data_IF_536271342842
#
_entry.id   IF_536271342842
#
_cell.length_a   1.000
_cell.length_b   1.000
_cell.length_c   1.000
_cell.angle_alpha   90.00
_cell.angle_beta   90.00
_cell.angle_gamma   90.00
#
_symmetry.space_group_name_H-M   'P 1'
#
loop_
_entity.id
_entity.type
_entity.pdbx_description
1 polymer ?
#
# COMPACT_ATOMS: atom_id res chain seq x y z
N UNK A 1 16.23 8.83 13.07
CA UNK A 1 16.54 7.76 12.36
C UNK A 1 15.14 6.98 11.75
N UNK A 2 14.89 7.81 10.91
CA UNK A 2 13.64 7.08 10.48
C UNK A 2 13.89 5.57 9.66
N UNK A 3 13.36 4.51 10.50
CA UNK A 3 13.43 3.17 9.90
C UNK A 3 12.22 2.81 8.79
N UNK A 4 12.98 2.88 7.28
CA UNK A 4 11.45 2.31 6.34
C UNK A 4 12.12 0.73 6.40
N UNK A 5 10.92 -0.29 6.64
CA UNK A 5 10.63 -1.33 5.91
C UNK A 5 8.61 -1.97 6.59
N UNK A 6 8.49 -1.52 5.72
CA UNK A 6 6.69 -1.70 5.43
C UNK A 6 6.41 -1.79 3.80
N UNK A 7 5.10 -2.72 4.20
CA UNK A 7 4.60 -3.06 2.45
C UNK A 7 3.14 -1.57 2.41
N UNK A 8 3.38 -0.56 1.66
CA UNK A 8 1.96 -0.07 1.06
C UNK A 8 1.63 -0.43 -0.15
N UNK A 9 0.49 -0.78 -0.08
CA UNK A 9 0.09 -1.24 -1.34
C UNK A 9 -1.11 -0.15 -1.69
N UNK A 10 -1.18 0.63 -2.62
CA UNK A 10 -2.05 1.56 -3.26
C UNK A 10 -3.06 0.78 -4.34
N UNK A 11 -4.14 1.23 -4.23
CA UNK A 11 -5.25 0.73 -5.21
C UNK A 11 -6.00 2.32 -6.06
N UNK A 12 -5.38 2.54 -7.23
CA UNK A 12 -6.22 3.84 -7.62
C UNK A 12 -6.93 3.55 -8.80
N UNK A 13 -8.28 3.73 -9.00
CA UNK A 13 -8.94 3.52 -10.01
C UNK A 13 -9.07 4.64 -10.72
N UNK A 14 -9.09 4.31 -12.16
CA UNK A 14 -8.92 4.93 -13.15
C UNK A 14 -10.01 6.03 -13.44
N UNK A 15 -11.11 5.44 -12.65
CA UNK A 15 -13.04 5.65 -13.58
C UNK A 15 -13.02 6.91 -12.90
N UNK A 16 -12.28 6.99 -11.43
CA UNK A 16 -12.96 8.38 -10.80
C UNK A 16 -12.28 10.17 -11.55
N UNK A 17 -11.18 10.01 -12.66
CA UNK A 17 -10.82 11.07 -12.90
C UNK A 17 -9.80 11.80 -12.01
N UNK A 18 -9.54 11.36 -11.15
CA UNK A 18 -8.44 12.05 -9.51
C UNK A 18 -7.33 12.08 -10.27
N UNK A 19 -6.48 13.27 -10.06
CA UNK A 19 -5.17 13.07 -10.03
C UNK A 19 -4.51 12.26 -9.30
N UNK A 20 -3.63 11.97 -10.22
CA UNK A 20 -3.12 10.13 -9.71
C UNK A 20 -1.75 10.19 -9.36
N UNK A 21 -1.57 11.52 -8.70
CA UNK A 21 -0.21 11.81 -7.05
C UNK A 21 -0.70 12.55 -6.73
N UNK A 22 -0.97 13.12 -5.47
CA UNK A 22 -1.68 14.88 -5.34
C UNK A 22 -0.43 14.03 -3.81
N UNK A 23 0.79 15.06 -4.36
CA UNK A 23 2.10 15.41 -3.52
C UNK A 23 1.46 16.23 -2.51
N UNK A 24 1.02 16.13 -1.58
CA UNK A 24 0.68 16.66 -0.46
C UNK A 24 1.67 16.69 0.88
N UNK A 25 2.64 17.33 0.98
CA UNK A 25 3.48 16.95 2.12
C UNK A 25 2.63 16.93 3.10
N UNK A 26 2.29 15.95 3.74
CA UNK A 26 1.95 15.61 5.20
C UNK A 26 2.97 15.52 5.93
N UNK A 27 2.92 16.58 7.13
CA UNK A 27 4.16 16.32 7.93
C UNK A 27 3.56 15.67 9.34
N UNK A 28 3.15 14.30 9.05
CA UNK A 28 2.88 13.33 9.62
C UNK A 28 4.36 12.27 9.90
N UNK A 29 4.44 12.36 10.86
CA UNK A 29 5.89 11.18 11.80
C UNK A 29 5.90 10.05 11.47
N UNK A 30 4.39 9.68 10.57
CA UNK A 30 4.19 8.05 9.91
C UNK A 30 3.68 8.39 9.04
N UNK A 31 3.62 6.90 8.45
CA UNK A 31 2.92 6.68 7.20
C UNK A 31 1.59 5.96 7.65
N UNK A 32 1.30 4.90 8.63
CA UNK A 32 0.55 4.84 9.27
C UNK A 32 -0.75 4.74 9.72
N UNK A 33 -1.64 4.55 9.05
CA UNK A 33 -2.79 5.51 9.48
C UNK A 33 -2.92 4.44 11.04
N UNK A 34 -2.53 3.12 11.47
CA UNK A 34 -3.07 2.74 12.87
C UNK A 34 -2.80 3.29 13.54
N UNK A 35 -0.74 4.09 13.49
CA UNK A 35 0.08 4.61 14.27
C UNK A 35 -0.96 5.84 14.26
N UNK A 36 -1.58 6.67 13.96
CA UNK A 36 -2.02 7.81 13.91
C UNK A 36 -3.56 7.85 14.97
N UNK A 37 -4.17 6.40 14.58
CA UNK A 37 -4.83 5.83 15.16
C UNK A 37 -5.02 6.41 16.77
N UNK A 38 -4.03 5.26 16.94
CA UNK A 38 -3.58 5.25 18.63
C UNK A 38 -3.02 6.26 19.42
N UNK A 39 -2.03 7.38 18.60
CA UNK A 39 -2.05 8.52 18.77
C UNK A 39 -3.34 9.42 19.40
N UNK A 40 -4.15 9.22 18.59
CA UNK A 40 -5.49 9.90 18.59
C UNK A 40 -6.13 9.30 19.96
N UNK A 41 -6.25 7.96 20.28
CA UNK A 41 -6.84 7.41 21.10
C UNK A 41 -5.84 7.99 22.36
N UNK A 42 -4.91 8.18 22.73
CA UNK A 42 -4.34 8.28 23.43
C UNK A 42 -4.62 9.63 23.78
N UNK A 43 -4.82 10.46 23.11
CA UNK A 43 -5.19 12.15 23.18
C UNK A 43 -6.46 12.40 23.67
N UNK A 44 -7.35 11.59 23.62
CA UNK A 44 -8.53 11.64 23.84
C UNK A 44 -9.05 11.48 24.83
N UNK A 45 -9.91 12.04 25.69
CA UNK A 45 -10.51 11.59 26.73
C UNK A 45 -11.56 10.68 26.52
N UNK A 46 -11.96 9.69 27.35
CA UNK A 46 -12.70 8.57 27.11
C UNK A 46 -14.09 8.62 26.28
N UNK A 47 -14.25 10.07 26.28
CA UNK A 47 -15.99 10.35 25.22
C UNK A 47 -15.97 10.84 24.44
N UNK A 48 -14.67 11.14 23.28
CA UNK A 48 -14.88 11.79 22.13
C UNK A 48 -15.69 10.76 20.93
N UNK A 49 -16.33 10.35 20.35
CA UNK A 49 -16.67 9.54 18.92
C UNK A 49 -16.07 10.02 18.19
N UNK A 50 -15.23 9.34 17.75
CA UNK A 50 -14.49 9.47 15.77
C UNK A 50 -15.44 9.42 14.87
N UNK A 51 -15.74 11.20 15.05
CA UNK A 51 -17.28 11.79 14.03
C UNK A 51 -16.15 11.18 12.64
N UNK A 52 -16.83 10.67 11.76
CA UNK A 52 -16.54 10.47 10.04
C UNK A 52 -15.18 8.91 10.03
N UNK A 53 -15.17 8.54 10.98
CA UNK A 53 -14.15 7.83 11.23
C UNK A 53 -14.57 6.20 11.46
N UNK A 54 -14.57 4.98 10.95
CA UNK A 54 -14.50 3.51 11.43
C UNK A 54 -13.89 2.77 11.48
N UNK A 55 -13.51 2.35 12.35
CA UNK A 55 -12.43 1.24 13.03
C UNK A 55 -13.49 0.10 13.16
N UNK A 56 -12.75 -1.09 12.22
CA UNK A 56 -12.99 -2.58 12.51
C UNK A 56 -11.71 -3.10 13.13
N UNK A 57 -11.38 -4.12 13.91
CA UNK A 57 -10.18 -4.80 14.24
C UNK A 57 -10.90 -6.42 14.51
N UNK A 58 -10.61 -7.39 13.31
CA UNK A 58 -10.49 -8.70 13.83
C UNK A 58 -9.12 -10.01 13.26
N UNK A 59 -8.80 -10.69 14.34
CA UNK A 59 -7.90 -11.56 14.40
C UNK A 59 -8.34 -12.39 13.29
N UNK A 60 -7.13 -13.00 12.52
CA UNK A 60 -7.11 -13.55 11.15
C UNK A 60 -6.07 -14.83 11.94
N UNK A 61 -6.92 -16.09 11.57
CA UNK A 61 -5.93 -17.50 11.74
C UNK A 61 -5.82 -17.92 12.50
N UNK A 62 -4.65 -19.00 12.67
CA UNK A 62 -4.23 -19.03 14.35
C UNK A 62 -3.08 -18.47 14.92
N UNK A 63 -2.01 -17.92 14.11
CA UNK A 63 -1.13 -17.78 14.53
C UNK A 63 -1.16 -16.06 14.62
N UNK A 64 -2.24 -15.71 15.52
CA UNK A 64 -2.51 -14.01 15.45
C UNK A 64 -2.03 -12.72 14.97
N UNK A 65 -2.36 -13.22 13.52
CA UNK A 65 -2.75 -12.43 12.69
C UNK A 65 -3.69 -11.19 12.90
N UNK A 66 -3.57 -10.19 13.01
CA UNK A 66 -4.56 -8.70 13.17
C UNK A 66 -4.61 -8.11 12.12
N UNK A 67 -6.30 -8.06 11.67
CA UNK A 67 -6.71 -7.21 10.41
C UNK A 67 -7.09 -6.10 11.68
N UNK A 68 -6.78 -4.58 10.71
CA UNK A 68 -7.60 -3.37 11.31
C UNK A 68 -7.49 -2.84 9.87
N UNK A 69 -9.11 -2.47 9.92
CA UNK A 69 -9.84 -1.71 8.81
C UNK A 69 -10.07 0.03 9.48
N UNK A 70 -9.81 0.69 8.95
CA UNK A 70 -9.83 1.88 9.25
C UNK A 70 -10.50 3.00 7.98
N UNK A 71 -11.56 3.28 7.83
CA UNK A 71 -12.37 3.98 6.73
C UNK A 71 -12.91 5.54 7.62
N UNK A 72 -11.98 6.56 6.42
CA UNK A 72 -11.99 8.17 6.58
C UNK A 72 -13.21 8.65 5.59
N UNK A 73 -14.36 8.98 5.99
CA UNK A 73 -16.10 9.15 5.53
C UNK A 73 -15.67 10.55 5.30
N UNK A 74 -15.46 11.72 6.55
CA UNK A 74 -15.79 13.01 6.40
C UNK A 74 -14.63 13.69 6.00
N UNK A 75 -14.61 15.15 6.02
CA UNK A 75 -13.39 15.67 6.23
C UNK A 75 -12.91 16.20 8.02
N UNK A 76 -14.08 15.95 8.99
CA UNK A 76 -13.91 16.22 10.11
C UNK A 76 -12.63 14.74 10.28
N UNK A 77 -12.82 13.48 9.71
CA UNK A 77 -12.26 12.53 10.02
C UNK A 77 -10.63 12.76 9.51
N UNK A 78 -10.57 13.45 8.04
CA UNK A 78 -9.54 13.45 7.47
C UNK A 78 -8.65 14.52 8.14
N UNK A 79 -9.36 15.43 9.01
CA UNK A 79 -8.45 16.65 10.02
C UNK A 79 -7.99 15.73 10.96
N UNK A 80 -8.83 14.78 11.72
CA UNK A 80 -8.33 14.30 12.89
C UNK A 80 -6.83 13.34 12.79
N UNK A 81 -7.50 12.03 11.64
CA UNK A 81 -6.27 11.33 11.16
C UNK A 81 -4.91 11.98 10.58
N UNK A 82 -5.50 13.67 9.88
CA UNK A 82 -4.22 13.47 9.21
C UNK A 82 -4.23 12.48 7.84
N UNK A 83 -5.00 11.64 7.14
CA UNK A 83 -4.68 10.93 6.37
C UNK A 83 -6.24 11.26 5.64
N UNK A 84 -6.20 11.24 3.88
CA UNK A 84 -7.06 10.99 2.80
C UNK A 84 -8.17 10.81 3.26
N UNK A 85 -9.15 10.73 2.79
CA UNK A 85 -10.75 10.07 3.03
C UNK A 85 -10.28 8.51 2.11
N UNK A 86 -10.96 7.66 2.39
CA UNK A 86 -10.65 5.89 1.91
C UNK A 86 -10.56 5.07 2.91
N UNK A 87 -9.93 4.00 2.68
CA UNK A 87 -9.98 2.76 3.25
C UNK A 87 -8.45 2.57 3.73
N UNK A 88 -8.64 2.36 4.35
CA UNK A 88 -6.90 2.01 5.18
C UNK A 88 -7.04 0.26 5.94
N UNK A 89 -6.71 -0.85 5.25
CA UNK A 89 -6.71 -2.04 5.73
C UNK A 89 -4.60 -2.22 6.18
N UNK A 90 -4.76 -2.59 7.67
CA UNK A 90 -3.38 -2.95 8.30
C UNK A 90 -3.74 -4.46 8.95
N UNK A 91 -2.66 -4.80 8.27
CA UNK A 91 -2.36 -6.35 8.23
C UNK A 91 -0.91 -6.48 9.73
N UNK A 92 -1.11 -6.92 10.65
CA UNK A 92 0.00 -7.15 11.59
C UNK A 92 0.09 -8.20 12.25
N UNK A 93 1.35 -8.87 12.58
CA UNK A 93 1.41 -9.72 12.87
C UNK A 93 3.22 -10.41 13.55
N UNK A 94 3.31 -11.80 13.45
CA UNK A 94 5.03 -11.60 13.69
C UNK A 94 5.85 -11.27 12.84
N UNK A 95 7.24 -10.95 13.37
CA UNK A 95 8.25 -10.33 12.73
C UNK A 95 8.70 -11.69 11.18
N UNK A 96 7.90 -10.66 10.35
CA UNK A 96 8.51 -11.20 8.91
C UNK A 96 9.77 -11.70 8.26
N UNK A 97 10.95 -10.81 9.20
CA UNK A 97 11.85 -11.32 9.12
C UNK A 97 12.74 -12.25 9.63
N UNK A 98 11.80 -12.94 10.04
CA UNK A 98 12.31 -14.56 10.90
C UNK A 98 11.63 -15.46 9.92
N UNK A 99 12.28 -16.68 9.97
CA UNK A 99 12.05 -17.85 9.45
C UNK A 99 10.96 -18.61 9.56
N UNK A 100 9.94 -18.15 10.28
CA UNK A 100 8.48 -18.69 10.44
C UNK A 100 7.72 -18.96 8.77
N UNK A 101 7.99 -19.89 7.92
CA UNK A 101 7.59 -20.10 7.16
C UNK A 101 5.76 -20.27 7.18
N UNK A 102 5.24 -20.76 8.10
CA UNK A 102 4.01 -21.01 8.17
C UNK A 102 3.33 -19.92 8.67
N UNK A 103 4.11 -18.72 9.05
CA UNK A 103 3.22 -17.16 9.56
C UNK A 103 3.43 -16.50 7.82
N UNK A 104 4.24 -16.57 7.26
CA UNK A 104 4.57 -16.32 6.05
C UNK A 104 3.71 -16.54 5.28
N UNK A 105 3.02 -17.61 4.84
CA UNK A 105 1.93 -18.59 4.39
C UNK A 105 0.57 -17.97 4.40
N UNK A 106 0.42 -17.77 5.85
CA UNK A 106 -0.87 -17.43 6.17
C UNK A 106 -0.92 -15.29 5.78
N UNK A 107 0.39 -14.87 6.49
CA UNK A 107 0.04 -13.60 5.58
C UNK A 107 0.06 -13.42 4.69
N UNK A 108 0.56 -14.24 3.41
CA UNK A 108 0.47 -14.11 2.11
C UNK A 108 -0.57 -14.38 1.60
N UNK A 109 -1.72 -15.23 1.92
CA UNK A 109 -2.91 -15.61 1.56
C UNK A 109 -3.74 -14.72 2.54
N UNK A 110 -4.19 -14.34 3.40
CA UNK A 110 -4.33 -12.62 3.56
C UNK A 110 -3.66 -11.58 2.95
N UNK A 111 -3.47 -11.02 2.36
CA UNK A 111 -2.87 -10.18 1.60
C UNK A 111 -3.83 -10.71 0.14
N UNK A 112 -3.07 -11.84 -0.40
CA UNK A 112 -3.43 -12.00 -1.55
C UNK A 112 -5.01 -11.97 -1.82
N UNK A 113 -5.75 -12.56 -0.41
CA UNK A 113 -7.58 -12.25 0.02
C UNK A 113 -7.70 -10.84 -0.92
N UNK A 114 -7.10 -9.87 0.24
CA UNK A 114 -7.55 -8.69 0.10
C UNK A 114 -7.44 -7.86 -1.49
N UNK A 115 -6.27 -8.33 -2.01
CA UNK A 115 -5.72 -8.11 -3.35
C UNK A 115 -6.89 -8.22 -4.15
N UNK A 116 -7.23 -9.91 -4.03
CA UNK A 116 -8.24 -10.07 -4.94
C UNK A 116 -9.55 -9.10 -4.78
N UNK A 117 -10.01 -9.22 -3.86
CA UNK A 117 -11.31 -8.79 -3.28
C UNK A 117 -11.44 -7.25 -4.13
N UNK A 118 -9.84 -6.14 -3.93
CA UNK A 118 -9.92 -4.71 -4.54
C UNK A 118 -10.01 -4.85 -6.13
N UNK A 119 -8.99 -6.03 -6.72
CA UNK A 119 -8.70 -5.80 -7.93
C UNK A 119 -9.95 -6.44 -9.29
N UNK A 120 -10.92 -6.72 -8.24
CA UNK A 120 -12.09 -7.59 -8.48
C UNK A 120 -12.42 -6.71 -9.92
N UNK A 121 -12.54 -7.73 -11.08
CA UNK A 121 -13.28 -7.06 -12.42
C UNK A 121 -12.15 -6.50 -13.25
N UNK A 122 -10.85 -6.40 -12.72
CA UNK A 122 -10.08 -5.45 -13.24
C UNK A 122 -9.21 -6.12 -14.04
N UNK A 123 -8.93 -6.02 -14.97
CA UNK A 123 -7.74 -7.08 -16.81
C UNK A 123 -6.64 -6.44 -17.39
N UNK A 124 -6.25 -5.15 -16.72
CA UNK A 124 -5.43 -4.67 -17.27
C UNK A 124 -4.54 -3.78 -16.00
N UNK A 125 -3.87 -4.17 -14.84
CA UNK A 125 -3.24 -3.74 -14.10
C UNK A 125 -1.64 -3.06 -13.83
N UNK A 126 -1.55 -2.44 -13.50
CA UNK A 126 -0.13 -1.62 -13.57
C UNK A 126 0.22 -1.55 -12.28
N UNK A 127 1.91 -2.45 -12.30
CA UNK A 127 2.17 -2.19 -10.22
C UNK A 127 3.40 -1.28 -11.13
N UNK A 128 3.91 -0.75 -9.51
CA UNK A 128 4.60 0.11 -9.06
C UNK A 128 5.62 -0.23 -8.12
N UNK A 129 6.98 0.20 -8.63
CA UNK A 129 7.79 -0.85 -6.97
C UNK A 129 8.68 0.80 -6.81
N UNK A 130 8.33 1.50 -5.65
CA UNK A 130 8.55 2.86 -5.42
C UNK A 130 9.85 2.35 -5.02
N UNK A 131 11.44 3.31 -4.67
CA UNK A 131 12.21 3.21 -4.05
C UNK A 131 13.25 2.85 -4.62
N UNK A 132 14.55 2.74 -4.39
CA UNK A 132 16.17 2.21 -4.47
C UNK A 132 16.17 1.13 -4.57
N UNK A 133 16.62 0.01 -5.29
CA UNK A 133 16.93 -1.14 -5.31
C UNK A 133 18.03 -1.54 -4.57
N UNK A 134 19.07 -0.51 -4.34
CA UNK A 134 20.59 -0.59 -3.94
C UNK A 134 20.23 -0.45 -2.85
N UNK A 135 19.47 -0.15 -1.65
CA UNK A 135 19.49 0.37 -0.66
C UNK A 135 18.42 -0.18 0.41
N UNK A 136 19.02 -1.27 1.15
CA UNK A 136 17.93 -1.96 1.16
C UNK A 136 17.06 -1.63 2.49
N UNK A 137 16.92 -0.58 3.29
CA UNK A 137 15.44 0.01 3.63
C UNK A 137 14.28 0.46 2.94
N UNK A 138 14.57 0.66 1.18
CA UNK A 138 13.91 1.25 0.22
C UNK A 138 13.81 0.34 -0.77
N UNK A 139 14.25 -1.29 -0.73
CA UNK A 139 14.27 -1.58 -2.01
C UNK A 139 12.82 -2.71 -2.00
N UNK A 140 12.04 -2.67 -0.91
CA UNK A 140 10.94 -3.10 -1.29
C UNK A 140 10.10 -3.58 -2.45
N UNK A 141 9.49 -2.47 -2.84
CA UNK A 141 9.11 -2.13 -4.00
C UNK A 141 9.68 -2.37 -5.39
N UNK A 142 11.24 -2.41 -5.70
CA UNK A 142 11.76 -3.25 -6.92
C UNK A 142 11.87 -4.44 -6.92
N UNK A 143 12.25 -4.54 -5.47
CA UNK A 143 12.74 -6.53 -5.06
C UNK A 143 10.93 -7.18 -5.60
N UNK A 144 9.69 -6.51 -5.22
CA UNK A 144 8.04 -7.46 -5.14
C UNK A 144 8.35 -7.00 -7.19
N UNK A 145 8.55 -6.18 -7.77
CA UNK A 145 8.30 -6.03 -9.23
C UNK A 145 9.44 -7.06 -9.97
N UNK A 146 10.64 -7.27 -9.38
CA UNK A 146 11.21 -7.98 -9.70
C UNK A 146 10.90 -9.97 -10.23
N UNK A 147 10.10 -9.98 -8.49
CA UNK A 147 9.84 -10.86 -8.63
C UNK A 147 8.39 -11.69 -9.27
N UNK A 148 7.39 -10.20 -9.46
CA UNK A 148 6.28 -10.23 -10.22
C UNK A 148 6.03 -11.49 -11.76
N UNK A 149 4.89 -11.88 -11.13
CA UNK A 149 4.64 -12.89 -12.62
C UNK A 149 4.17 -11.97 -13.79
N UNK A 150 4.68 -11.08 -14.80
CA UNK A 150 4.39 -10.16 -16.08
C UNK A 150 3.75 -10.83 -17.10
N UNK A 151 2.27 -10.52 -17.21
CA UNK A 151 1.47 -11.19 -18.51
C UNK A 151 0.97 -10.28 -19.57
N UNK A 152 1.23 -9.19 -19.26
CA UNK A 152 1.05 -8.48 -20.62
C UNK A 152 1.37 -8.52 -22.15
N UNK A 153 2.75 -9.13 -22.30
CA UNK A 153 3.19 -9.37 -23.16
C UNK A 153 3.01 -10.55 -23.81
N UNK A 154 2.33 -11.29 -22.65
CA UNK A 154 1.67 -12.58 -23.11
C UNK A 154 0.23 -12.64 -23.50
N UNK A 155 -0.58 -11.81 -24.03
CA UNK A 155 -1.67 -11.52 -24.39
C UNK A 155 -2.20 -12.34 -25.40
N UNK A 156 -2.70 -13.03 -25.48
CA UNK A 156 -3.82 -14.22 -26.67
C UNK A 156 -2.76 -15.20 -26.33
N UNK A 157 -1.99 -15.81 -25.28
CA UNK A 157 -1.68 -17.25 -25.08
C UNK A 157 -2.88 -18.10 -24.41
N UNK A 158 -2.69 -19.11 -24.76
CA UNK A 158 -3.74 -19.95 -24.52
C UNK A 158 -3.35 -20.47 -22.45
N UNK A 159 -2.27 -20.75 -22.26
CA UNK A 159 -2.11 -20.53 -20.95
C UNK A 159 -1.84 -19.96 -20.13
N UNK A 160 -2.72 -18.38 -20.57
CA UNK A 160 -2.59 -17.46 -19.41
C UNK A 160 -4.15 -16.85 -19.89
N UNK A 161 -4.64 -17.71 -20.66
CA UNK A 161 -6.43 -17.14 -20.42
C UNK A 161 -6.80 -17.41 -19.49
N UNK A 162 -7.45 -16.14 -19.47
CA UNK A 162 -8.47 -15.77 -17.84
C UNK A 162 -7.72 -14.75 -17.29
N UNK A 163 -5.91 -14.62 -17.08
CA UNK A 163 -5.43 -14.22 -16.40
C UNK A 163 -5.72 -12.49 -16.63
N UNK A 164 -5.57 -11.61 -15.63
CA UNK A 164 -4.87 -10.37 -16.18
C UNK A 164 -4.06 -9.94 -16.60
N UNK A 165 -3.85 -8.62 -17.33
CA UNK A 165 -2.77 -8.26 -18.47
C UNK A 165 -2.06 -7.36 -17.18
N UNK A 166 -1.26 -7.84 -16.49
CA UNK A 166 -0.21 -7.75 -15.64
C UNK A 166 1.13 -7.09 -16.57
N UNK A 167 1.71 -5.46 -16.29
CA UNK A 167 2.47 -4.61 -16.45
C UNK A 167 3.57 -4.22 -15.07
N UNK A 168 5.00 -3.97 -14.83
CA UNK A 168 4.85 -3.38 -14.08
C UNK A 168 6.57 -2.75 -14.16
N UNK A 169 6.63 -1.15 -12.91
CA UNK A 169 8.06 -0.84 -13.80
C UNK A 169 8.86 -0.90 -12.01
N UNK A 170 9.89 -0.26 -11.93
CA UNK A 170 10.74 0.39 -10.90
C UNK A 170 11.29 1.06 -11.55
N UNK A 171 10.79 2.48 -11.49
CA UNK A 171 10.84 3.82 -11.93
C UNK A 171 12.76 4.23 -11.50
N UNK A 172 12.80 3.60 -10.05
CA UNK A 172 14.04 4.22 -9.38
C UNK A 172 13.67 5.60 -8.73
N UNK A 173 14.60 6.18 -8.17
CA UNK A 173 14.63 7.78 -7.36
C UNK A 173 14.83 8.52 -8.08
N UNK A 174 14.72 10.14 -8.18
CA UNK A 174 14.72 11.11 -9.02
C UNK A 174 16.63 11.40 -8.55
N UNK A 175 17.48 10.92 -7.51
CA UNK A 175 18.61 10.81 -8.07
C UNK A 175 19.00 10.14 -8.53
N UNK A 176 18.71 8.95 -9.48
CA UNK A 176 18.73 8.44 -10.60
C UNK A 176 18.53 8.53 -11.85
N UNK A 177 17.44 9.14 -11.61
CA UNK A 177 16.82 9.75 -12.84
C UNK A 177 16.64 10.70 -14.00
N UNK A 178 17.21 11.94 -12.63
CA UNK A 178 16.60 13.44 -12.96
C UNK A 178 15.06 13.83 -13.18
N UNK A 179 14.29 12.73 -13.26
CA UNK A 179 12.97 12.91 -13.18
C UNK A 179 12.32 12.54 -11.67
N UNK A 180 10.98 13.45 -11.62
CA UNK A 180 10.03 12.80 -10.48
C UNK A 180 9.52 11.25 -10.73
N UNK A 181 9.16 10.62 -9.99
CA UNK A 181 8.84 9.30 -10.20
C UNK A 181 7.10 9.51 -10.76
N UNK A 182 6.36 10.38 -10.33
CA UNK A 182 4.87 11.01 -10.54
C UNK A 182 4.75 11.41 -12.33
N UNK A 183 5.84 11.80 -12.83
CA UNK A 183 5.77 12.09 -14.16
C UNK A 183 6.28 10.76 -14.93
N UNK A 184 7.19 10.24 -14.71
CA UNK A 184 7.42 8.48 -15.44
C UNK A 184 6.24 7.74 -15.09
N UNK A 185 5.45 7.69 -13.97
CA UNK A 185 4.06 6.70 -13.62
C UNK A 185 3.28 7.89 -14.25
N UNK A 186 2.98 8.63 -14.47
CA UNK A 186 1.57 9.36 -15.44
C UNK A 186 1.86 9.00 -16.94
N UNK A 187 3.11 9.32 -17.72
CA UNK A 187 3.55 9.23 -19.30
C UNK A 187 3.34 7.65 -19.47
N UNK A 188 3.75 6.28 -18.34
CA UNK A 188 3.25 5.55 -18.50
C UNK A 188 1.56 4.84 -18.50
N UNK A 189 1.10 5.19 -17.60
CA UNK A 189 -0.57 5.26 -17.51
C UNK A 189 -1.33 6.07 -18.77
N UNK A 190 -0.90 6.87 -19.32
CA UNK A 190 -1.87 7.63 -20.06
C UNK A 190 -1.38 6.62 -21.32
N UNK A 191 0.07 5.62 -21.56
CA UNK A 191 0.54 4.96 -22.82
C UNK A 191 -0.39 3.66 -22.81
N UNK A 192 -0.69 3.04 -21.50
CA UNK A 192 -0.70 1.65 -21.57
C UNK A 192 -2.76 1.57 -20.68
N UNK A 193 -3.12 2.52 -20.55
CA UNK A 193 -4.43 2.69 -19.86
C UNK A 193 -4.76 1.69 -18.63
N UNK A 194 -4.17 1.51 -17.88
CA UNK A 194 -4.47 0.27 -16.79
C UNK A 194 -5.73 0.65 -16.29
N UNK A 195 -6.38 -0.75 -16.41
CA UNK A 195 -7.82 -0.73 -14.85
C UNK A 195 -7.68 0.18 -13.63
N UNK A 196 -6.26 -0.33 -13.41
CA UNK A 196 -5.87 -0.28 -11.56
C UNK A 196 -4.40 0.14 -11.95
N UNK A 197 -4.12 1.04 -11.20
CA UNK A 197 -2.51 1.17 -10.34
C UNK A 197 -2.46 0.71 -9.22
N UNK A 198 -1.32 -0.10 -8.88
CA UNK A 198 -1.01 -0.90 -8.01
C UNK A 198 0.09 -0.38 -7.52
N UNK A 199 0.63 0.22 -6.10
CA UNK A 199 2.02 1.10 -6.08
C UNK A 199 2.45 0.61 -4.65
N UNK A 200 3.66 -0.05 -4.88
CA UNK A 200 4.42 -0.60 -3.74
C UNK A 200 5.40 -0.08 -2.95
N UNK A 201 5.46 0.42 -1.96
CA UNK A 201 6.72 0.87 -1.27
C UNK A 201 7.06 0.54 0.00
N UNK A 202 8.40 0.84 0.56
CA UNK A 202 8.47 0.91 2.02
C UNK A 202 8.19 2.10 2.73
N UNK A 203 7.39 2.14 3.59
CA UNK A 203 6.92 2.92 4.47
C UNK A 203 7.64 3.01 5.84
N UNK A 204 7.33 4.52 6.44
CA UNK A 204 8.22 4.85 7.44
C UNK A 204 7.34 4.74 9.34
N UNK A 205 7.49 3.72 9.59
CA UNK A 205 6.57 3.98 10.83
C UNK A 205 7.45 4.11 11.95
N UNK A 206 6.70 5.33 13.11
CA UNK A 206 7.18 5.53 14.29
C UNK A 206 7.96 4.57 15.40
N UNK A 207 6.70 3.69 15.85
CA UNK A 207 7.14 2.77 16.01
C UNK A 207 8.35 1.55 15.54
N UNK A 208 9.34 1.45 16.34
CA UNK A 208 10.41 0.14 15.58
C UNK A 208 9.57 -1.13 16.06
N UNK A 209 8.81 -1.09 17.05
CA UNK A 209 8.03 -2.31 17.39
C UNK A 209 7.26 -3.18 16.10
N UNK A 210 7.15 -2.35 15.28
CA UNK A 210 6.17 -2.17 13.78
C UNK A 210 6.73 -3.04 12.96
N UNK A 211 8.46 -2.44 12.72
CA UNK A 211 8.97 -2.59 12.25
C UNK A 211 8.88 -4.25 11.52
N UNK A 212 8.80 -4.40 9.81
CA UNK A 212 8.73 -6.17 9.74
C UNK A 212 7.82 -6.70 9.68
N UNK A 213 6.49 -5.83 10.81
CA UNK A 213 4.91 -6.76 11.19
C UNK A 213 3.98 -5.93 10.46
N UNK A 214 4.03 -5.40 9.63
CA UNK A 214 2.96 -4.57 9.09
C UNK A 214 3.19 -4.40 7.92
N UNK A 215 1.76 -4.69 7.25
CA UNK A 215 1.47 -4.36 6.00
C UNK A 215 0.25 -3.22 5.62
N UNK A 216 0.49 -2.39 4.99
CA UNK A 216 -0.81 -1.51 4.91
C UNK A 216 -1.19 -1.19 3.35
N UNK A 217 -2.66 -1.32 2.83
CA UNK A 217 -3.10 -1.65 2.26
C UNK A 217 -4.00 -0.60 1.91
N UNK A 218 -4.30 0.58 1.26
CA UNK A 218 -5.36 1.59 0.57
C UNK A 218 -6.24 1.94 -0.38
N UNK A 219 -6.81 2.93 -0.44
CA UNK A 219 -7.36 3.20 -2.17
C UNK A 219 -6.79 4.50 -2.00
N UNK A 220 -6.13 5.04 -1.36
CA UNK A 220 -5.76 6.90 -1.12
C UNK A 220 -4.42 6.78 -1.88
N UNK A 221 -4.50 8.07 -2.53
CA UNK A 221 -2.73 8.07 -2.73
C UNK A 221 -1.73 8.05 -2.23
N UNK A 222 -0.25 7.99 -2.75
CA UNK A 222 0.66 8.13 -1.81
C UNK A 222 1.69 9.69 -2.38
N UNK A 223 1.87 10.03 -1.13
CA UNK A 223 2.84 10.97 -0.76
C UNK A 223 4.20 10.10 -0.75
N UNK A 224 5.24 10.11 -1.55
CA UNK A 224 6.38 9.51 -1.61
C UNK A 224 7.33 10.66 -0.79
N UNK A 225 8.03 10.19 0.52
CA UNK A 225 8.67 10.95 1.15
C UNK A 225 10.27 11.65 0.65
#
# INVERSE_FOLDING_TARGET
VYKRQFCNIILDDNEKGGTLMNIQHSFSHTDLALELKDELEESLEEQQAFDGIKIQQERIGERGLQETVIEIDSEEGEKQLGKPRGIYVTLEGGNMAGNDGSFHEEMSECLAKRLQSLLSGKRKLLFIGLGNGEVTPDALGPLVIKNLFITRHLTGWKEIEGCPAVAALAPGVMAQTGMETGEIVEGIVKKIHPDALVVIDALAAKSSERLNRTIQISNTGIAPG
#
